data_IF_614880498729
#
_entry.id   IF_614880498729
#
_cell.length_a   1.000
_cell.length_b   1.000
_cell.length_c   1.000
_cell.angle_alpha   90.00
_cell.angle_beta   90.00
_cell.angle_gamma   90.00
#
_symmetry.space_group_name_H-M   'P 1'
#
loop_
_entity.id
_entity.type
_entity.pdbx_description
1 polymer ?
#
# COMPACT_ATOMS: atom_id res chain seq x y z
N UNK A 1 -12.87 9.00 -5.69
CA UNK A 1 -13.36 7.81 -5.21
C UNK A 1 -12.95 7.70 -3.49
N UNK A 2 -11.75 7.13 -3.35
CA UNK A 2 -11.12 6.85 -2.20
C UNK A 2 -11.19 7.78 -1.18
N UNK A 3 -10.08 8.81 -1.50
CA UNK A 3 -11.04 10.66 -0.82
C UNK A 3 -12.06 10.69 -0.47
N UNK A 4 -12.44 10.64 -1.08
CA UNK A 4 -14.42 10.94 -0.63
C UNK A 4 -15.19 10.23 0.19
N UNK A 5 -14.67 8.45 -0.39
CA UNK A 5 -15.21 7.57 0.96
C UNK A 5 -14.35 7.78 2.47
N UNK A 6 -13.35 8.62 2.13
CA UNK A 6 -12.43 8.66 3.50
C UNK A 6 -13.25 10.04 4.04
N UNK A 7 -13.95 11.20 3.44
CA UNK A 7 -14.63 12.42 3.77
C UNK A 7 -13.49 13.84 3.57
N UNK A 8 -12.91 13.27 2.24
CA UNK A 8 -12.10 14.63 1.95
C UNK A 8 -13.03 15.19 1.27
N UNK A 9 -12.75 16.50 1.09
CA UNK A 9 -13.71 16.85 -0.26
C UNK A 9 -12.78 18.14 -0.51
N UNK A 10 -12.60 18.88 -1.98
CA UNK A 10 -11.72 19.29 -2.60
C UNK A 10 -12.40 20.68 -1.78
N UNK A 11 -11.16 21.91 -1.81
CA UNK A 11 -11.27 22.97 -1.16
C UNK A 11 -11.32 24.18 -2.40
N UNK A 12 -11.91 25.48 -2.26
CA UNK A 12 -11.86 26.27 -3.43
C UNK A 12 -10.54 26.42 -4.52
N UNK A 13 -9.42 25.63 -4.28
CA UNK A 13 -8.65 25.56 -4.90
C UNK A 13 -8.31 23.63 -5.46
N UNK A 14 -9.06 23.38 -5.19
CA UNK A 14 -9.53 21.99 -6.11
C UNK A 14 -8.52 20.90 -5.25
N UNK A 15 -7.77 21.53 -4.02
CA UNK A 15 -7.01 20.53 -3.17
C UNK A 15 -7.62 20.01 -2.03
N UNK A 16 -7.66 18.69 -2.07
CA UNK A 16 -8.30 17.64 -1.15
C UNK A 16 -8.14 17.76 0.34
N UNK A 17 -9.24 18.24 0.99
CA UNK A 17 -8.34 18.72 2.15
C UNK A 17 -9.37 17.97 3.17
N UNK A 18 -9.35 17.23 4.57
CA UNK A 18 -10.50 16.70 5.13
C UNK A 18 -11.28 17.74 6.44
N UNK A 19 -12.78 17.81 6.46
CA UNK A 19 -13.26 18.93 7.82
C UNK A 19 -13.00 18.81 8.79
N UNK A 20 -12.30 17.60 9.44
CA UNK A 20 -12.00 17.43 10.60
C UNK A 20 -10.61 17.28 11.04
N UNK A 21 -10.02 18.30 9.52
CA UNK A 21 -8.38 17.79 10.10
C UNK A 21 -7.37 17.35 10.10
N UNK A 22 -7.58 15.34 9.28
CA UNK A 22 -7.29 14.55 9.20
C UNK A 22 -6.91 14.48 8.07
N UNK A 23 -5.09 14.14 8.35
CA UNK A 23 -4.24 14.23 7.27
C UNK A 23 -3.83 13.06 6.34
N UNK A 24 -3.93 12.86 5.22
CA UNK A 24 -3.47 11.43 4.23
C UNK A 24 -1.98 11.66 4.04
N UNK A 25 -1.74 10.32 4.21
CA UNK A 25 -0.48 9.66 4.29
C UNK A 25 -0.28 8.78 3.05
N UNK A 26 0.46 9.13 1.85
CA UNK A 26 0.71 8.53 0.26
C UNK A 26 1.90 7.63 0.49
N UNK A 27 1.75 6.07 -0.09
CA UNK A 27 2.96 5.48 0.73
C UNK A 27 3.74 5.20 -0.37
N UNK A 28 3.27 6.17 -1.39
CA UNK A 28 4.48 6.27 -2.80
C UNK A 28 3.83 5.48 -3.87
N UNK A 29 4.71 4.78 -4.96
CA UNK A 29 4.29 4.40 -6.30
C UNK A 29 3.21 5.39 -6.55
N UNK A 30 3.09 6.71 -6.53
CA UNK A 30 2.31 7.69 -6.98
C UNK A 30 2.05 7.95 -8.97
N UNK A 31 2.68 7.16 -9.36
CA UNK A 31 2.90 7.27 -11.10
C UNK A 31 3.23 5.76 -11.51
N UNK A 32 3.60 5.48 -13.12
CA UNK A 32 3.34 4.34 -13.52
C UNK A 32 2.16 3.57 -13.65
N UNK A 33 2.00 2.42 -14.22
CA UNK A 33 0.49 2.08 -15.17
C UNK A 33 -0.91 2.08 -15.14
N UNK A 34 -0.65 3.18 -14.54
CA UNK A 34 -2.23 4.03 -13.96
C UNK A 34 -2.52 5.03 -15.65
N UNK A 35 -3.95 4.97 -15.34
CA UNK A 35 -4.08 6.20 -16.86
C UNK A 35 -3.95 8.02 -16.62
N UNK A 36 -3.81 8.56 -15.24
CA UNK A 36 -3.97 9.52 -15.27
C UNK A 36 -2.69 9.90 -14.08
N UNK A 37 -1.25 9.50 -14.47
CA UNK A 37 0.05 9.75 -13.63
C UNK A 37 0.16 10.83 -13.29
N UNK A 38 0.10 12.49 -14.26
CA UNK A 38 0.12 13.22 -13.50
C UNK A 38 -0.81 14.20 -13.32
N UNK A 39 -2.13 13.41 -12.98
CA UNK A 39 -3.19 13.73 -12.56
C UNK A 39 -2.89 13.46 -10.82
N UNK A 40 -2.32 12.25 -10.73
CA UNK A 40 -2.40 12.00 -9.21
C UNK A 40 -0.50 12.77 -8.18
N UNK A 41 0.10 13.11 -9.25
CA UNK A 41 0.97 13.91 -8.91
C UNK A 41 0.58 15.01 -8.87
N UNK A 42 -0.07 15.80 -9.13
CA UNK A 42 -1.00 17.09 -9.04
C UNK A 42 -1.47 17.12 -7.98
N UNK A 43 -1.90 16.49 -7.73
CA UNK A 43 -3.26 15.81 -6.14
C UNK A 43 -2.20 15.44 -5.14
N UNK A 44 -1.01 14.78 -5.10
CA UNK A 44 -0.34 14.34 -4.17
C UNK A 44 0.38 15.53 -3.31
N UNK A 45 0.86 15.92 -4.70
CA UNK A 45 2.03 17.47 -4.18
C UNK A 45 1.07 18.45 -3.86
N UNK A 46 0.02 19.01 -4.14
CA UNK A 46 -0.70 19.81 -3.88
C UNK A 46 -1.36 19.84 -2.65
N UNK A 47 -2.00 18.62 -2.21
CA UNK A 47 -2.26 18.06 -0.43
C UNK A 47 -0.95 18.65 0.35
N UNK A 48 0.30 17.45 -0.14
CA UNK A 48 1.70 17.59 0.77
C UNK A 48 1.92 19.29 0.88
N UNK A 49 1.56 20.31 -0.10
CA UNK A 49 2.20 21.69 -0.18
C UNK A 49 1.05 22.36 0.73
N UNK A 50 -0.26 21.87 0.83
CA UNK A 50 -1.13 22.45 1.37
C UNK A 50 -0.88 21.95 3.29
N UNK A 51 0.14 20.84 3.18
CA UNK A 51 -0.01 20.27 4.58
C UNK A 51 -0.75 19.30 5.11
N UNK A 52 -1.85 18.92 3.90
CA UNK A 52 -2.96 18.00 4.76
C UNK A 52 -2.62 16.73 4.30
N UNK A 53 -1.73 16.29 3.87
CA UNK A 53 -0.75 15.11 3.44
C UNK A 53 0.91 14.74 3.74
N UNK A 54 0.93 13.59 4.14
CA UNK A 54 2.36 13.37 3.87
C UNK A 54 2.78 12.53 2.47
N UNK A 55 3.83 12.19 2.21
CA UNK A 55 4.00 11.02 1.35
C UNK A 55 5.51 10.63 1.54
N UNK A 56 5.79 9.31 0.87
CA UNK A 56 7.08 8.68 1.34
C UNK A 56 7.03 8.28 -0.26
N UNK A 57 8.78 8.15 -0.80
CA UNK A 57 8.55 7.49 -2.18
C UNK A 57 8.52 6.00 -2.31
N UNK A 58 8.25 5.46 -3.51
CA UNK A 58 8.04 4.45 -3.98
C UNK A 58 9.31 4.05 -5.10
N UNK A 59 9.08 2.77 -5.14
CA UNK A 59 10.37 2.65 -6.07
C UNK A 59 10.30 3.19 -7.78
N UNK A 60 8.92 2.86 -8.15
CA UNK A 60 8.52 3.80 -9.21
C UNK A 60 9.10 5.05 -9.02
N UNK A 61 8.56 5.69 -8.39
CA UNK A 61 8.54 7.26 -7.98
C UNK A 61 10.32 7.59 -8.27
N UNK A 62 11.13 6.93 -7.45
CA UNK A 62 12.37 7.13 -7.26
C UNK A 62 13.52 6.71 -8.91
N UNK A 63 12.01 6.04 -9.82
CA UNK A 63 12.82 5.06 -11.03
C UNK A 63 12.56 6.56 -12.03
N UNK A 64 11.36 7.48 -11.68
CA UNK A 64 10.93 8.32 -12.65
C UNK A 64 11.88 9.87 -12.17
N UNK A 65 12.45 10.20 -11.10
CA UNK A 65 13.16 10.62 -10.63
C UNK A 65 14.76 10.73 -11.10
N UNK A 66 15.05 9.79 -10.91
CA UNK A 66 16.21 9.35 -11.65
C UNK A 66 16.30 9.92 -13.67
N UNK A 67 14.82 9.30 -14.44
CA UNK A 67 14.93 10.19 -15.60
C UNK A 67 14.34 11.11 -15.56
N UNK A 68 13.92 11.75 -14.90
CA UNK A 68 14.19 13.74 -14.54
C UNK A 68 15.40 14.47 -14.78
N UNK A 69 16.25 13.50 -13.74
CA UNK A 69 17.49 14.18 -13.54
C UNK A 69 18.70 14.05 -14.86
N UNK A 70 17.42 13.04 -15.79
CA UNK A 70 18.58 12.57 -17.25
C UNK A 70 19.62 11.79 -17.16
N UNK A 71 19.36 10.69 -15.55
CA UNK A 71 20.11 9.45 -15.83
C UNK A 71 19.62 8.38 -16.66
N UNK A 72 20.07 7.13 -17.61
CA UNK A 72 19.78 6.48 -17.98
C UNK A 72 18.99 5.34 -16.88
N UNK A 73 17.39 5.17 -17.36
CA UNK A 73 16.75 4.31 -16.81
C UNK A 73 16.32 3.70 -18.07
N UNK A 74 15.52 2.45 -17.64
CA UNK A 74 14.87 1.41 -19.23
C UNK A 74 13.17 2.26 -18.73
N UNK A 75 12.71 2.99 -20.03
CA UNK A 75 11.60 3.06 -19.66
C UNK A 75 10.83 1.26 -19.83
N UNK A 76 10.27 0.90 -18.86
CA UNK A 76 9.52 -0.27 -18.67
C UNK A 76 8.86 -0.32 -17.34
N UNK A 77 7.81 -1.15 -16.94
CA UNK A 77 6.80 -1.59 -16.01
C UNK A 77 5.89 -0.29 -15.53
N UNK A 78 5.24 0.65 -17.13
CA UNK A 78 4.63 1.91 -16.54
C UNK A 78 5.07 3.01 -16.68
N UNK A 79 6.38 3.35 -16.42
CA UNK A 79 7.31 4.40 -16.90
C UNK A 79 7.04 5.07 -17.71
N UNK A 80 6.95 4.35 -19.08
CA UNK A 80 6.92 4.84 -20.85
C UNK A 80 5.24 5.62 -20.67
N UNK A 81 4.71 5.00 -19.86
CA UNK A 81 3.49 6.06 -19.99
C UNK A 81 3.16 7.08 -19.28
N UNK A 82 3.87 6.90 -17.92
CA UNK A 82 4.30 8.32 -16.91
C UNK A 82 5.34 9.32 -18.17
N UNK A 83 6.23 8.89 -18.41
CA UNK A 83 7.07 9.88 -19.18
C UNK A 83 6.10 10.54 -20.79
N UNK A 84 5.03 9.77 -21.55
CA UNK A 84 4.59 10.60 -22.50
C UNK A 84 3.82 11.52 -21.79
N UNK A 85 2.62 11.37 -21.03
CA UNK A 85 2.29 11.85 -20.13
C UNK A 85 3.16 13.71 -19.63
N UNK A 86 4.27 13.33 -18.95
CA UNK A 86 4.85 14.34 -18.64
C UNK A 86 5.53 15.14 -20.20
N UNK A 87 6.07 14.53 -21.00
CA UNK A 87 6.37 15.36 -21.99
C UNK A 87 5.03 16.04 -22.61
N UNK A 88 3.69 15.97 -22.33
CA UNK A 88 2.58 17.22 -22.70
C UNK A 88 2.65 17.92 -21.63
N UNK A 89 3.20 17.88 -20.76
CA UNK A 89 3.28 18.82 -19.91
C UNK A 89 4.31 20.42 -19.83
N UNK A 90 4.13 21.13 -18.71
CA UNK A 90 5.17 22.31 -19.21
C UNK A 90 6.69 22.09 -18.43
N UNK A 91 7.90 22.31 -18.52
CA UNK A 91 9.11 22.55 -17.70
C UNK A 91 8.97 22.51 -16.59
N UNK A 92 8.08 23.91 -16.04
CA UNK A 92 7.89 24.13 -14.80
C UNK A 92 7.38 23.18 -13.96
N UNK A 93 6.31 22.42 -14.60
CA UNK A 93 5.28 21.01 -13.93
C UNK A 93 6.34 19.96 -13.53
N UNK A 94 7.40 19.77 -15.16
CA UNK A 94 8.39 18.66 -14.66
C UNK A 94 9.24 19.05 -13.63
N UNK A 95 9.95 20.46 -13.60
CA UNK A 95 10.67 20.57 -12.60
C UNK A 95 10.29 20.70 -11.25
N UNK A 96 8.84 20.83 -10.83
CA UNK A 96 8.22 20.87 -9.66
C UNK A 96 7.99 19.33 -9.08
N UNK A 97 7.41 18.73 -10.18
CA UNK A 97 7.49 17.20 -9.66
C UNK A 97 9.10 16.48 -9.48
N UNK A 98 9.86 16.51 -9.84
CA UNK A 98 11.50 16.51 -9.77
C UNK A 98 11.88 16.61 -8.30
N UNK A 99 11.62 18.34 -7.83
CA UNK A 99 11.67 18.45 -6.59
C UNK A 99 10.99 18.18 -5.78
N UNK A 100 9.52 17.89 -5.85
CA UNK A 100 9.01 17.15 -5.07
C UNK A 100 9.58 15.81 -4.74
N UNK A 101 9.50 14.90 -5.79
CA UNK A 101 10.08 13.58 -5.38
C UNK A 101 11.70 13.84 -4.77
N UNK A 102 12.69 14.89 -5.05
CA UNK A 102 13.98 14.81 -4.29
C UNK A 102 13.80 15.10 -2.98
N UNK A 103 12.42 15.55 -2.29
CA UNK A 103 12.42 16.60 -1.13
C UNK A 103 11.81 15.09 -0.07
N UNK A 104 11.39 14.16 -1.10
CA UNK A 104 10.65 12.95 -0.34
C UNK A 104 11.82 11.75 0.70
N UNK A 105 11.15 12.27 2.08
CA UNK A 105 11.53 11.29 2.70
C UNK A 105 11.31 9.80 2.85
N UNK A 106 12.38 8.45 3.22
CA UNK A 106 12.28 7.24 3.39
C UNK A 106 10.70 7.01 4.26
N UNK A 107 10.70 7.45 5.20
CA UNK A 107 10.16 6.98 5.86
C UNK A 107 9.35 7.80 6.98
N UNK A 108 8.00 8.18 7.35
CA UNK A 108 7.81 8.85 9.02
C UNK A 108 7.82 7.97 10.22
N UNK A 109 7.90 8.68 11.12
CA UNK A 109 7.78 8.36 12.57
C UNK A 109 6.44 9.33 13.11
N UNK A 110 5.43 8.67 13.15
CA UNK A 110 3.82 9.44 14.12
C UNK A 110 3.60 9.36 15.30
N UNK A 111 2.63 9.91 15.70
CA UNK A 111 2.21 9.88 16.95
C UNK A 111 3.18 9.21 18.35
N UNK A 112 4.05 10.21 18.06
CA UNK A 112 4.45 9.94 19.60
C UNK A 112 5.64 8.30 19.62
N UNK A 113 5.43 7.80 17.94
CA UNK A 113 6.58 6.37 17.25
C UNK A 113 5.61 5.48 17.49
N UNK A 114 4.22 6.02 17.27
CA UNK A 114 3.13 4.08 17.49
C UNK A 114 2.78 4.34 15.97
N UNK A 115 2.95 5.04 15.22
CA UNK A 115 2.75 4.63 13.98
C UNK A 115 4.21 5.29 12.97
N UNK A 116 4.24 4.64 11.81
CA UNK A 116 5.03 4.52 10.99
C UNK A 116 5.05 4.10 9.54
N UNK A 117 4.96 4.65 8.97
CA UNK A 117 4.83 4.85 7.03
C UNK A 117 6.24 4.71 6.71
N UNK A 118 5.91 3.62 5.83
CA UNK A 118 7.30 3.16 4.42
C UNK A 118 6.79 2.66 3.52
N UNK A 119 7.08 2.53 2.08
CA UNK A 119 7.06 2.17 0.89
C UNK A 119 6.57 0.91 1.18
N UNK A 120 7.77 -0.11 1.11
CA UNK A 120 7.99 -1.37 1.20
C UNK A 120 7.92 -2.02 2.79
N UNK A 121 7.95 -1.00 3.90
CA UNK A 121 7.94 -1.74 4.98
C UNK A 121 9.69 -0.89 5.82
N UNK A 122 9.81 -1.41 6.79
CA UNK A 122 10.88 -0.90 7.79
C UNK A 122 11.35 -2.32 8.63
N UNK A 123 12.42 -2.08 8.99
CA UNK A 123 12.99 -2.91 10.04
C UNK A 123 12.66 -2.16 10.95
N UNK A 124 12.65 -2.95 12.51
CA UNK A 124 12.37 -2.15 13.67
C UNK A 124 13.72 -1.04 13.94
N UNK A 125 14.54 -1.84 13.63
CA UNK A 125 16.14 -0.91 14.35
C UNK A 125 16.52 -0.23 13.32
N UNK A 126 15.95 0.64 12.31
CA UNK A 126 15.83 1.13 11.33
C UNK A 126 15.11 2.18 11.49
N UNK A 127 14.37 2.31 12.71
CA UNK A 127 12.86 3.34 12.37
C UNK A 127 13.63 4.80 12.60
N UNK A 128 12.91 5.81 12.37
CA UNK A 128 13.84 7.17 12.80
C UNK A 128 15.42 7.48 12.30
N UNK A 129 15.99 6.64 11.81
CA UNK A 129 16.93 6.42 10.92
C UNK A 129 17.57 6.89 10.01
N UNK A 130 18.48 7.38 9.50
CA UNK A 130 18.65 8.25 7.73
C UNK A 130 20.49 7.08 7.26
N UNK A 131 20.24 6.67 6.09
CA UNK A 131 21.17 6.19 5.60
C UNK A 131 20.34 5.45 4.11
N UNK A 132 21.43 5.51 3.26
CA UNK A 132 21.21 4.69 1.58
C UNK A 132 20.43 3.36 1.94
N UNK A 133 20.94 2.63 3.35
CA UNK A 133 20.74 1.03 3.32
C UNK A 133 19.58 1.20 3.86
N UNK A 134 18.73 2.44 4.62
CA UNK A 134 17.54 2.16 5.07
C UNK A 134 16.48 2.82 3.92
N UNK A 135 16.74 3.77 3.38
CA UNK A 135 16.05 4.45 2.26
C UNK A 135 15.88 3.12 0.98
N UNK A 136 17.09 2.25 0.98
CA UNK A 136 16.90 1.39 -0.42
C UNK A 136 15.62 0.19 0.53
N UNK A 137 15.92 0.24 1.81
CA UNK A 137 14.82 -0.94 2.35
C UNK A 137 13.58 -0.76 2.68
N UNK A 138 13.65 0.85 2.76
CA UNK A 138 12.29 1.38 2.40
C UNK A 138 11.20 1.00 1.17
N UNK A 139 12.20 1.54 0.00
CA UNK A 139 12.04 1.11 -1.15
C UNK A 139 11.90 -0.53 -1.35
N UNK A 140 12.35 -0.99 -1.38
CA UNK A 140 12.43 -2.11 -1.98
C UNK A 140 12.13 -3.70 -1.06
N UNK A 141 12.03 -3.48 0.12
CA UNK A 141 12.05 -4.35 1.27
C UNK A 141 13.26 -5.32 1.79
N UNK A 142 12.65 -6.40 1.99
CA UNK A 142 13.98 -7.28 2.41
C UNK A 142 14.54 -8.35 1.13
N UNK A 143 15.25 -7.37 0.23
CA UNK A 143 15.58 -8.24 -1.16
C UNK A 143 16.97 -8.91 -0.73
N UNK A 144 17.08 -9.81 -0.87
CA UNK A 144 18.76 -10.77 -0.96
C UNK A 144 19.65 -10.74 -2.07
N UNK A 145 18.94 -9.97 -3.25
CA UNK A 145 19.71 -9.92 -4.51
C UNK A 145 19.58 -10.48 -5.71
N UNK A 146 18.69 -11.75 -5.27
CA UNK A 146 18.34 -13.23 -6.05
C UNK A 146 17.12 -12.64 -6.83
N UNK A 147 16.92 -13.45 -8.02
CA UNK A 147 15.57 -13.41 -8.95
C UNK A 147 14.80 -14.27 -8.91
N UNK A 148 14.29 -14.29 -8.90
CA UNK A 148 12.36 -15.83 -9.00
C UNK A 148 12.49 -15.74 -10.79
N UNK A 149 11.66 -17.13 -10.53
CA UNK A 149 11.50 -17.50 -12.05
C UNK A 149 10.70 -16.52 -13.32
N UNK A 150 10.23 -15.24 -12.18
CA UNK A 150 9.98 -14.61 -13.27
C UNK A 150 10.64 -13.63 -13.64
N UNK A 151 11.72 -13.58 -13.46
CA UNK A 151 13.02 -12.40 -12.65
C UNK A 151 12.66 -10.96 -12.03
N UNK A 152 11.25 -11.75 -11.12
CA UNK A 152 11.00 -10.65 -10.26
C UNK A 152 11.80 -10.70 -8.66
N UNK A 153 12.31 -9.61 -7.96
CA UNK A 153 13.10 -10.09 -7.02
C UNK A 153 12.67 -10.80 -5.60
N UNK A 154 13.78 -11.77 -4.97
CA UNK A 154 13.76 -12.51 -4.02
C UNK A 154 13.25 -11.97 -2.37
N UNK A 155 12.18 -11.91 -2.01
CA UNK A 155 11.98 -11.36 -0.72
C UNK A 155 11.67 -12.15 0.31
N UNK A 156 12.49 -11.39 1.36
CA UNK A 156 12.03 -11.84 2.81
C UNK A 156 11.00 -11.72 3.26
N UNK A 157 10.45 -12.23 4.27
CA UNK A 157 9.36 -11.62 4.80
C UNK A 157 9.50 -11.04 6.37
N UNK A 158 9.95 -9.52 5.78
CA UNK A 158 11.00 -8.89 7.11
C UNK A 158 9.32 -8.69 8.44
N UNK A 159 8.09 -8.93 7.72
CA UNK A 159 7.19 -8.54 8.70
C UNK A 159 6.76 -9.62 9.76
N UNK A 160 7.06 -10.66 9.16
CA UNK A 160 7.08 -11.92 9.91
C UNK A 160 7.91 -12.08 11.41
N UNK A 161 9.36 -11.78 11.36
CA UNK A 161 10.00 -11.08 12.40
C UNK A 161 10.19 -9.68 12.98
N UNK A 162 9.13 -9.06 12.40
CA UNK A 162 8.75 -7.49 13.39
C UNK A 162 8.32 -7.97 14.69
N UNK A 163 8.77 -7.07 15.84
CA UNK A 163 8.83 -7.48 17.24
C UNK A 163 8.53 -5.82 17.60
N UNK A 164 8.59 -4.66 17.01
CA UNK A 164 8.69 -3.31 17.09
C UNK A 164 6.95 -3.14 17.89
N UNK A 165 6.71 -1.85 18.65
CA UNK A 165 5.67 -1.63 19.19
C UNK A 165 4.74 -0.89 18.37
N UNK A 166 5.80 -0.08 17.14
CA UNK A 166 4.74 0.74 16.24
C UNK A 166 4.22 -0.35 15.01
N UNK A 167 2.94 0.64 15.23
CA UNK A 167 2.45 -0.28 13.63
C UNK A 167 2.85 0.52 12.31
N UNK A 168 3.65 -0.53 11.61
CA UNK A 168 4.07 0.11 10.37
C UNK A 168 3.21 -0.59 9.25
N UNK A 169 2.80 0.77 8.60
CA UNK A 169 1.58 0.77 7.29
C UNK A 169 2.37 0.86 5.84
N UNK A 170 2.63 0.07 5.42
CA UNK A 170 2.70 0.00 3.96
C UNK A 170 2.48 -0.81 2.41
N UNK A 171 3.25 -0.73 1.59
CA UNK A 171 2.36 -1.46 0.26
C UNK A 171 3.41 -2.40 -0.19
N UNK A 172 4.04 -2.13 -1.65
CA UNK A 172 4.77 -2.37 -2.75
C UNK A 172 4.88 -4.27 -2.82
N UNK A 173 4.31 -4.97 -1.89
CA UNK A 173 4.57 -5.93 -2.22
C UNK A 173 2.56 -6.72 -2.80
N UNK A 174 2.08 -6.82 -3.73
CA UNK A 174 0.70 -6.45 -3.85
C UNK A 174 0.33 -8.04 -3.43
N UNK A 175 -1.31 -8.15 -3.09
CA UNK A 175 -1.88 -8.82 -2.57
C UNK A 175 -3.50 -8.79 -3.22
N UNK A 176 -4.45 -10.02 -2.53
CA UNK A 176 -5.47 -9.73 -2.97
C UNK A 176 -6.61 -9.29 -1.81
N UNK A 177 -5.78 -9.00 -0.84
CA UNK A 177 -6.23 -8.64 0.52
C UNK A 177 -5.51 -7.81 1.26
N UNK A 178 -5.85 -6.50 2.43
CA UNK A 178 -4.81 -6.40 3.15
C UNK A 178 -4.20 -7.45 4.12
N UNK A 179 -2.66 -7.18 4.41
CA UNK A 179 -2.16 -8.35 5.50
C UNK A 179 -1.80 -7.57 6.67
N UNK A 180 -2.24 -8.38 7.27
CA UNK A 180 -1.87 -8.10 9.12
C UNK A 180 -0.79 -9.31 9.39
N UNK A 181 0.54 -8.71 9.92
CA UNK A 181 1.19 -9.83 10.47
C UNK A 181 2.10 -9.11 11.54
N UNK A 182 1.82 -9.23 12.70
CA UNK A 182 2.17 -8.67 14.29
C UNK A 182 2.12 -7.25 13.87
N UNK A 183 2.55 -6.12 14.39
CA UNK A 183 2.38 -4.99 14.38
C UNK A 183 2.67 -4.30 13.19
N UNK A 184 2.43 -5.00 12.10
CA UNK A 184 2.60 -4.22 10.37
C UNK A 184 1.27 -4.67 9.50
N UNK A 185 0.75 -3.63 8.86
CA UNK A 185 -0.36 -3.52 8.14
C UNK A 185 0.12 -3.21 6.52
N UNK A 186 0.09 -4.27 5.34
CA UNK A 186 0.49 -4.24 4.44
C UNK A 186 -1.05 -3.60 3.39
N UNK A 187 -1.32 -2.84 2.96
CA UNK A 187 -2.60 -2.21 2.30
C UNK A 187 -2.11 -2.14 0.68
N UNK A 188 -1.09 -2.85 0.39
CA UNK A 188 -1.60 -2.84 -1.22
C UNK A 188 -2.14 -4.34 -1.59
N UNK A 189 -3.31 -3.51 -2.00
CA UNK A 189 -4.60 -4.76 -2.70
C UNK A 189 -4.76 -4.88 -3.82
N UNK A 190 -3.46 -4.51 -4.75
CA UNK A 190 -3.37 -4.42 -6.40
C UNK A 190 -4.11 -3.63 -7.05
N UNK A 191 -4.20 -2.53 -6.92
CA UNK A 191 -5.30 -1.76 -7.37
C UNK A 191 -4.69 -1.55 -9.05
N UNK A 192 -3.49 -1.39 -9.32
CA UNK A 192 -3.26 -1.56 -10.93
C UNK A 192 -3.32 -2.90 -11.92
N UNK A 193 -3.24 -3.72 -11.05
CA UNK A 193 -3.70 -5.04 -11.55
C UNK A 193 -5.20 -5.27 -11.49
N UNK A 194 -6.07 -4.32 -11.43
CA UNK A 194 -7.48 -4.91 -11.09
C UNK A 194 -8.13 -5.16 -9.91
N UNK A 195 -7.16 -5.43 -8.68
CA UNK A 195 -7.78 -5.08 -7.39
C UNK A 195 -8.41 -3.98 -6.62
N UNK A 196 -8.09 -4.04 -5.62
CA UNK A 196 -8.31 -2.20 -4.94
C UNK A 196 -7.45 -1.44 -4.23
N UNK A 197 -7.74 -0.19 -4.38
CA UNK A 197 -7.18 0.54 -3.74
C UNK A 197 -7.68 1.19 -2.21
N UNK A 198 -6.52 0.80 -1.24
CA UNK A 198 -7.30 0.41 -0.18
C UNK A 198 -6.51 1.66 0.85
N UNK A 199 -7.33 2.33 1.49
CA UNK A 199 -6.54 3.15 2.75
C UNK A 199 -6.52 2.41 4.56
N UNK A 200 -5.96 2.72 5.03
CA UNK A 200 -6.08 2.58 6.86
C UNK A 200 -6.57 3.59 7.22
N UNK A 201 -7.25 3.84 8.15
CA UNK A 201 -7.66 4.70 9.12
C UNK A 201 -6.79 4.46 10.18
N UNK A 202 -6.31 5.62 10.88
CA UNK A 202 -5.57 5.59 11.85
C UNK A 202 -6.09 6.71 13.08
N UNK A 203 -6.25 6.40 14.48
CA UNK A 203 -5.87 5.42 15.20
C UNK A 203 -7.02 4.22 14.88
N UNK A 204 -7.90 4.16 14.24
CA UNK A 204 -9.27 3.04 14.37
C UNK A 204 -8.68 2.37 14.04
N UNK A 205 -7.59 2.02 13.07
CA UNK A 205 -7.52 0.40 12.09
C UNK A 205 -8.32 -0.07 11.18
N UNK A 206 -9.19 1.03 10.93
CA UNK A 206 -10.47 0.29 10.24
C UNK A 206 -9.63 0.51 8.51
N UNK A 207 -9.98 -0.31 7.84
CA UNK A 207 -9.39 -0.02 6.12
C UNK A 207 -10.66 0.05 5.29
N UNK A 208 -10.96 0.64 4.65
CA UNK A 208 -11.82 1.29 3.47
C UNK A 208 -10.70 1.05 2.16
N UNK A 209 -11.60 0.51 1.14
CA UNK A 209 -10.94 0.42 -0.16
C UNK A 209 -11.85 0.84 -1.35
N UNK A 210 -11.90 0.92 -2.41
CA UNK A 210 -12.23 1.20 -3.63
C UNK A 210 -11.96 -0.16 -4.62
N UNK A 211 -12.82 -0.95 -5.80
CA UNK A 211 -12.30 -1.29 -6.71
C UNK A 211 -11.75 -0.36 -8.06
N UNK A 212 -10.54 -0.74 -8.35
CA UNK A 212 -9.75 -0.26 -9.47
C UNK A 212 -10.95 -0.10 -10.86
N UNK A 213 -10.92 1.01 -11.40
CA UNK A 213 -11.92 1.20 -12.14
C UNK A 213 -11.92 0.05 -13.67
N UNK A 214 -10.40 -0.76 -13.60
CA UNK A 214 -10.28 -1.41 -14.62
C UNK A 214 -8.83 -2.06 -14.13
N UNK A 215 -8.42 -3.14 -15.08
CA UNK A 215 -6.57 -3.67 -15.15
C UNK A 215 -6.18 -2.82 -15.92
N UNK A 216 -5.36 -2.09 -15.19
CA UNK A 216 -4.24 -1.29 -15.93
C UNK A 216 -2.90 -1.95 -16.45
N UNK A 217 -2.60 -3.01 -15.65
CA UNK A 217 -1.34 -3.60 -16.28
C UNK A 217 -2.09 -5.22 -15.54
N UNK A 218 -1.23 -6.26 -16.51
CA UNK A 218 -1.37 -7.81 -15.76
C UNK A 218 0.03 -8.06 -15.00
N UNK A 219 -0.16 -8.50 -13.74
CA UNK A 219 0.83 -8.90 -12.52
C UNK A 219 1.63 -10.16 -13.62
N UNK A 220 2.78 -9.90 -13.27
CA UNK A 220 3.70 -11.13 -13.42
C UNK A 220 3.89 -12.17 -13.31
N UNK A 221 3.66 -12.61 -12.18
CA UNK A 221 2.96 -13.56 -10.83
C UNK A 221 1.55 -13.87 -10.72
N UNK A 222 0.77 -14.52 -10.26
CA UNK A 222 -0.51 -14.37 -9.33
C UNK A 222 -0.03 -13.41 -7.77
N UNK A 223 -1.19 -12.78 -7.76
CA UNK A 223 -1.32 -11.90 -6.44
C UNK A 223 -0.86 -12.83 -5.47
N UNK A 224 -0.57 -12.15 -4.33
CA UNK A 224 -0.74 -12.98 -2.90
C UNK A 224 -1.94 -13.41 -2.77
N UNK A 225 -2.17 -14.99 -2.32
CA UNK A 225 -3.91 -15.10 -1.78
C UNK A 225 -4.06 -14.57 -0.40
N UNK A 226 -5.30 -14.26 0.23
CA UNK A 226 -5.43 -14.50 1.73
C UNK A 226 -4.51 -15.42 2.29
N UNK A 227 -3.47 -15.23 3.47
CA UNK A 227 -3.11 -15.49 4.24
C UNK A 227 -4.14 -16.61 5.15
N UNK A 228 -4.07 -18.12 4.73
CA UNK A 228 -4.64 -19.37 5.16
C UNK A 228 -4.19 -19.55 6.21
N UNK A 229 -5.06 -18.81 7.62
CA UNK A 229 -4.76 -19.19 9.38
C UNK A 229 -4.42 -20.81 8.98
N UNK A 230 -2.82 -20.81 9.80
CA UNK A 230 -2.51 -21.90 10.10
C UNK A 230 -3.66 -22.95 11.53
N UNK A 231 -4.53 -23.41 11.28
CA UNK A 231 -5.83 -23.83 12.20
C UNK A 231 -7.01 -23.04 12.35
N UNK A 232 -7.29 -22.75 11.26
CA UNK A 232 -8.64 -22.46 10.80
C UNK A 232 -9.21 -23.69 9.69
N UNK A 233 -9.30 -24.83 10.40
CA UNK A 233 -9.48 -25.92 9.95
C UNK A 233 -11.31 -25.29 9.69
N UNK A 234 -11.86 -25.05 7.99
CA UNK A 234 -13.02 -24.67 8.12
C UNK A 234 -13.74 -25.69 7.81
N UNK A 235 -14.58 -25.84 9.10
CA UNK A 235 -15.27 -26.96 9.55
C UNK A 235 -16.63 -26.98 8.24
N UNK A 236 -16.68 -27.84 7.47
CA UNK A 236 -17.74 -27.78 6.70
C UNK A 236 -19.08 -28.13 7.88
N UNK A 237 -20.20 -27.69 7.00
CA UNK A 237 -21.39 -27.83 7.90
C UNK A 237 -21.64 -29.24 8.27
N UNK A 238 -21.11 -30.29 7.45
CA UNK A 238 -20.98 -31.79 7.17
C UNK A 238 -20.58 -32.07 8.64
N UNK A 239 -19.23 -31.38 9.34
CA UNK A 239 -18.45 -31.53 10.54
C UNK A 239 -19.19 -31.21 11.64
N UNK A 240 -20.17 -30.16 11.15
CA UNK A 240 -21.44 -29.97 12.31
C UNK A 240 -22.05 -30.74 13.18
N UNK A 241 -22.56 -31.42 12.28
CA UNK A 241 -23.29 -32.36 12.54
C UNK A 241 -22.96 -33.84 13.14
N UNK A 242 -21.73 -33.65 13.90
CA UNK A 242 -21.42 -34.89 15.20
C UNK A 242 -21.87 -33.64 16.59
N UNK A 243 -21.57 -34.76 17.58
CA UNK A 243 -22.05 -34.52 18.63
C UNK A 243 -21.10 -32.86 19.01
N UNK A 244 -21.40 -31.90 19.60
CA UNK A 244 -20.56 -31.07 19.77
C UNK A 244 -20.28 -31.48 21.53
N UNK A 245 -18.86 -31.68 21.77
CA UNK A 245 -18.65 -31.73 23.11
C UNK A 245 -17.89 -30.31 23.44
N UNK A 246 -18.65 -29.55 24.38
CA UNK A 246 -18.28 -28.01 24.80
C UNK A 246 -16.73 -28.44 25.56
N UNK A 247 -15.84 -28.20 25.35
CA UNK A 247 -14.82 -28.24 26.01
C UNK A 247 -14.57 -26.62 26.35
N UNK A 248 -14.15 -26.32 27.81
CA UNK A 248 -14.33 -25.10 28.73
C UNK A 248 -13.18 -24.64 28.12
N UNK A 249 -12.36 -24.38 27.08
CA UNK A 249 -11.25 -23.63 26.43
C UNK A 249 -12.14 -22.52 25.34
N UNK A 250 -11.30 -21.68 25.34
CA UNK A 250 -11.70 -19.77 24.60
C UNK A 250 -12.25 -20.42 22.94
N UNK A 251 -13.80 -20.31 22.88
CA UNK A 251 -14.67 -20.74 21.62
C UNK A 251 -14.37 -19.47 20.77
N UNK A 252 -13.14 -20.08 19.55
CA UNK A 252 -12.62 -19.27 18.28
C UNK A 252 -14.27 -18.66 17.79
N UNK A 253 -14.65 -17.24 17.94
CA UNK A 253 -15.62 -16.68 17.14
C UNK A 253 -15.87 -17.91 15.65
N UNK A 254 -16.76 -18.90 15.50
CA UNK A 254 -17.05 -19.31 14.06
C UNK A 254 -17.61 -18.44 13.32
N UNK A 255 -17.13 -17.78 12.75
CA UNK A 255 -17.99 -16.47 11.71
C UNK A 255 -18.64 -17.93 10.50
N UNK A 256 -19.25 -18.07 11.03
CA UNK A 256 -20.11 -19.02 9.91
C UNK A 256 -20.81 -17.63 8.89
N UNK A 257 -20.19 -18.11 7.37
CA UNK A 257 -20.17 -17.51 6.26
C UNK A 257 -21.14 -18.09 5.97
N UNK A 258 -21.66 -17.37 4.46
CA UNK A 258 -23.10 -17.65 3.60
C UNK A 258 -23.80 -18.87 3.56
N UNK A 259 -22.75 -19.71 4.24
CA UNK A 259 -23.58 -21.76 4.53
C UNK A 259 -24.91 -21.68 4.98
N UNK A 260 -24.90 -20.42 6.40
CA UNK A 260 -26.03 -20.65 6.74
C UNK A 260 -27.39 -19.86 5.96
N UNK A 261 -27.19 -19.33 5.14
CA UNK A 261 -28.81 -18.86 4.30
C UNK A 261 -29.41 -19.98 3.80
N UNK A 262 -28.05 -20.95 3.29
CA UNK A 262 -29.14 -22.17 2.29
C UNK A 262 -29.48 -23.06 3.34
N UNK A 263 -29.63 -23.69 5.06
CA UNK A 263 -29.78 -24.78 5.74
C UNK A 263 -31.37 -24.14 6.43
N UNK A 264 -32.11 -23.05 5.85
CA UNK A 264 -33.09 -22.94 6.74
C UNK A 264 -34.12 -24.05 6.27
N UNK A 265 -34.64 -24.81 6.83
CA UNK A 265 -35.93 -25.28 6.19
C UNK A 265 -37.15 -24.65 6.08
N UNK A 266 -37.79 -24.93 5.31
CA UNK A 266 -39.25 -24.41 4.88
C UNK A 266 -39.85 -25.07 5.73
#
# INVERSE_FOLDING_TARGET
>A
LLLDQLGYVPDPDGIYVHPQGRMAAFLGDLCDRGAENTGVLRLVMGMVSKGTALAVPGNHDVKLLKYLQGRRVQLNHGLEITVAQLDGESDAFRSQVQQFLEGLVSHYVLDEGKLVIAHAGIKEKYIGRGSGRIRDFCLYGDVNGETDAYGLPVRGNWAADYRGKALVVYGHVPGEWVRWENHTCCIDTGCVFGGMLTALRYPEQETISVPALQQYAKPLRALQPEPVEPGTDTLMVQDVQGRMQLTTGLIPSIVIGEAQAAAAPE
#
